data_IF_357700463467
#
_entry.id   IF_357700463467
#
_cell.length_a   1.000
_cell.length_b   1.000
_cell.length_c   1.000
_cell.angle_alpha   90.00
_cell.angle_beta   90.00
_cell.angle_gamma   90.00
#
_symmetry.space_group_name_H-M   'P 1'
#
loop_
_entity.id
_entity.type
_entity.pdbx_description
1 polymer ?
#
# COMPACT_ATOMS: atom_id res chain seq x y z
N UNK A 1 33.82 3.86 -5.89
CA UNK A 1 32.38 4.11 -6.23
C UNK A 1 31.60 3.24 -6.46
N UNK A 2 30.57 2.58 -5.54
CA UNK A 2 29.89 3.15 -4.29
C UNK A 2 28.97 1.87 -4.11
N UNK A 3 29.44 1.21 -3.08
CA UNK A 3 28.21 0.05 -2.98
C UNK A 3 27.37 0.35 -1.75
N UNK A 4 27.26 1.60 -1.37
CA UNK A 4 26.34 2.06 -0.40
C UNK A 4 25.40 3.29 -0.99
N UNK A 5 25.16 3.52 -2.04
CA UNK A 5 24.46 4.29 -2.75
C UNK A 5 23.10 3.63 -2.53
N UNK A 6 22.33 2.80 -2.26
CA UNK A 6 21.08 1.56 -1.46
C UNK A 6 20.61 2.90 -0.41
N UNK A 7 21.73 3.23 0.38
CA UNK A 7 20.61 3.63 1.69
C UNK A 7 20.97 5.81 1.76
N UNK A 8 20.76 6.20 0.05
CA UNK A 8 20.13 7.40 0.30
C UNK A 8 19.01 7.62 1.49
N UNK A 9 19.09 8.19 2.71
CA UNK A 9 17.29 8.01 3.06
C UNK A 9 17.00 8.94 2.48
N UNK A 10 16.16 8.53 1.98
CA UNK A 10 14.54 8.98 1.27
C UNK A 10 14.24 9.93 1.95
N UNK A 11 14.51 11.63 1.79
CA UNK A 11 13.73 12.58 3.01
C UNK A 11 12.53 12.26 3.01
N UNK A 12 12.03 11.79 4.50
CA UNK A 12 10.79 10.88 5.11
C UNK A 12 10.11 12.49 5.06
N UNK A 13 10.68 13.77 4.99
CA UNK A 13 9.44 14.82 5.05
C UNK A 13 8.00 14.51 3.96
N UNK A 14 8.70 13.78 2.81
CA UNK A 14 7.62 13.80 1.76
C UNK A 14 6.51 12.71 1.24
N UNK A 15 6.66 11.46 2.52
CA UNK A 15 6.53 9.89 2.47
C UNK A 15 5.56 9.78 3.68
N UNK A 16 4.24 9.61 3.21
CA UNK A 16 3.66 9.32 4.26
C UNK A 16 2.94 7.96 4.18
N UNK A 17 3.27 6.91 5.75
CA UNK A 17 3.04 5.68 6.17
C UNK A 17 1.59 5.21 6.65
N UNK A 18 1.02 4.66 6.13
CA UNK A 18 0.26 4.23 6.55
C UNK A 18 0.34 2.25 7.52
N UNK A 19 0.60 2.03 8.73
CA UNK A 19 0.60 0.85 9.14
C UNK A 19 -0.59 -0.08 9.50
N UNK A 20 -1.60 -0.52 8.49
CA UNK A 20 -2.61 -0.90 8.85
C UNK A 20 -2.51 -2.21 9.69
N UNK A 21 -2.89 -2.59 11.12
CA UNK A 21 -2.89 -3.21 12.06
C UNK A 21 -1.88 -3.13 12.92
N UNK A 22 -0.85 -1.99 12.55
CA UNK A 22 0.09 -1.66 13.33
C UNK A 22 1.62 -2.25 13.34
N UNK A 23 3.07 -2.41 13.79
CA UNK A 23 3.97 -2.38 13.01
C UNK A 23 4.00 -4.41 13.20
N UNK A 24 2.92 -4.82 13.90
CA UNK A 24 2.82 -6.52 14.33
C UNK A 24 2.33 -7.00 12.76
N UNK A 25 1.62 -6.64 11.98
CA UNK A 25 1.26 -7.67 11.00
C UNK A 25 2.53 -7.29 9.90
N UNK A 26 3.09 -6.61 9.95
CA UNK A 26 4.36 -6.17 9.05
C UNK A 26 4.15 -5.55 7.72
N UNK A 27 2.63 -5.15 7.48
CA UNK A 27 1.83 -4.56 6.18
C UNK A 27 2.07 -3.24 6.67
N UNK A 28 2.28 -2.69 5.56
CA UNK A 28 2.36 -1.04 5.11
C UNK A 28 2.58 -0.47 3.91
N UNK A 29 1.50 0.81 3.76
CA UNK A 29 1.77 1.29 2.56
C UNK A 29 1.80 2.78 2.64
N UNK A 30 3.15 3.14 1.96
CA UNK A 30 3.40 4.15 2.02
C UNK A 30 2.98 5.20 0.75
N UNK A 31 2.69 6.30 0.89
CA UNK A 31 2.58 7.54 -0.48
C UNK A 31 3.61 8.83 -0.50
N UNK A 32 4.16 7.91 -1.55
CA UNK A 32 5.34 9.58 -1.77
C UNK A 32 4.40 10.57 -2.68
N UNK A 33 4.38 11.36 -1.99
CA UNK A 33 3.92 13.30 -2.44
C UNK A 33 4.24 13.70 -3.32
N UNK A 34 5.79 13.33 -3.46
CA UNK A 34 6.41 13.84 -5.17
C UNK A 34 6.05 13.75 -5.98
N UNK A 35 6.12 12.07 -5.69
CA UNK A 35 6.14 11.24 -7.27
C UNK A 35 4.48 10.82 -7.52
N UNK A 36 3.57 11.30 -6.24
CA UNK A 36 2.16 10.81 -6.71
C UNK A 36 1.96 9.04 -6.75
N UNK A 37 2.89 8.42 -5.90
CA UNK A 37 2.83 7.08 -6.11
C UNK A 37 2.45 6.10 -4.85
N UNK A 38 1.76 5.59 -4.86
CA UNK A 38 1.36 4.05 -3.62
C UNK A 38 2.73 3.50 -4.04
N UNK A 39 2.97 2.89 -2.92
CA UNK A 39 3.98 1.60 -2.37
C UNK A 39 3.33 0.65 -1.18
N UNK A 40 3.01 -0.47 -1.96
CA UNK A 40 2.68 -1.15 -0.82
C UNK A 40 3.53 -2.28 -0.21
N UNK A 41 3.83 -2.30 0.90
CA UNK A 41 4.88 -3.78 1.40
C UNK A 41 3.86 -4.75 2.39
N UNK A 42 3.88 -5.54 1.22
CA UNK A 42 3.36 -6.80 2.21
C UNK A 42 3.84 -7.42 2.81
N UNK A 43 3.78 -8.90 3.39
CA UNK A 43 4.60 -9.78 3.84
C UNK A 43 5.50 -10.60 2.79
N UNK A 44 6.24 -11.19 3.60
CA UNK A 44 6.95 -11.96 2.28
C UNK A 44 7.94 -11.59 1.17
N UNK A 45 8.17 -10.14 1.39
CA UNK A 45 8.68 -9.45 0.23
C UNK A 45 7.60 -9.14 -1.20
N UNK A 46 6.03 -9.58 -1.06
CA UNK A 46 5.35 -8.94 -1.62
C UNK A 46 5.69 -7.37 -1.36
N UNK A 47 5.59 -6.72 -3.03
CA UNK A 47 5.66 -5.23 -2.62
C UNK A 47 5.26 -4.74 -4.31
N UNK A 48 4.61 -4.01 -4.35
CA UNK A 48 4.02 -3.17 -5.91
C UNK A 48 3.76 -1.34 -5.54
N UNK A 49 4.16 -0.90 -6.35
CA UNK A 49 3.87 0.46 -6.61
C UNK A 49 2.46 0.40 -7.63
N UNK A 50 1.75 1.49 -7.33
CA UNK A 50 0.75 1.93 -8.13
C UNK A 50 0.94 3.54 -8.32
N UNK A 51 0.80 4.33 -9.63
CA UNK A 51 0.54 5.72 -9.75
C UNK A 51 -0.72 6.04 -9.04
N UNK A 52 -0.93 7.19 -8.30
CA UNK A 52 -2.09 7.77 -7.96
C UNK A 52 -3.05 8.34 -9.36
N UNK A 53 -2.23 8.44 -10.00
CA UNK A 53 -3.20 9.11 -11.61
C UNK A 53 -3.79 7.55 -11.99
N UNK A 54 -3.61 6.31 -11.93
CA UNK A 54 -3.65 5.36 -12.57
C UNK A 54 -4.85 4.59 -11.23
N UNK A 55 -5.18 5.05 -10.63
CA UNK A 55 -6.23 4.53 -9.38
C UNK A 55 -7.30 5.04 -9.68
N UNK A 56 -8.12 4.37 -9.89
CA UNK A 56 -9.60 4.65 -10.69
C UNK A 56 -10.49 4.25 -8.98
N UNK A 57 -10.10 3.11 -8.65
CA UNK A 57 -10.71 2.77 -7.52
C UNK A 57 -10.31 1.61 -6.44
N UNK A 58 -10.28 1.76 -5.52
CA UNK A 58 -10.44 0.78 -4.15
C UNK A 58 -11.04 0.00 -3.71
N UNK A 59 -10.85 -1.23 -3.78
CA UNK A 59 -11.95 -2.19 -3.30
C UNK A 59 -11.42 -3.07 -2.47
N UNK A 60 -12.31 -3.31 -0.88
CA UNK A 60 -11.73 -4.45 -0.35
C UNK A 60 -12.76 -5.55 -0.44
N UNK A 61 -12.12 -6.91 -0.87
CA UNK A 61 -12.74 -7.85 -1.60
C UNK A 61 -12.54 -9.25 0.07
N UNK A 62 -13.85 -9.28 0.76
CA UNK A 62 -13.64 -10.35 1.63
C UNK A 62 -13.71 -11.68 0.63
N UNK A 63 -12.63 -12.09 2.15
CA UNK A 63 -12.06 -13.46 1.77
C UNK A 63 -12.79 -14.59 2.66
N UNK A 64 -12.93 -14.11 3.43
CA UNK A 64 -13.71 -14.93 5.23
C UNK A 64 -14.32 -13.82 5.70
N UNK A 65 -15.17 -14.77 6.95
CA UNK A 65 -15.91 -13.87 7.80
C UNK A 65 -14.95 -12.61 8.72
N UNK A 66 -13.23 -12.89 8.70
CA UNK A 66 -12.84 -12.04 9.30
C UNK A 66 -11.57 -11.52 8.62
N UNK A 67 -11.41 -11.54 7.28
CA UNK A 67 -9.92 -11.36 6.56
C UNK A 67 -10.73 -11.30 5.37
N UNK A 68 -10.25 -10.01 5.16
CA UNK A 68 -10.05 -9.28 3.35
C UNK A 68 -8.91 -9.18 3.03
N UNK A 69 -8.74 -8.94 1.54
CA UNK A 69 -8.07 -8.64 0.89
C UNK A 69 -8.12 -7.32 0.27
N UNK A 70 -7.01 -6.34 0.02
CA UNK A 70 -7.59 -4.36 -0.65
C UNK A 70 -7.11 -5.18 -2.12
N UNK A 71 -7.57 -4.71 -2.91
CA UNK A 71 -7.33 -4.64 -4.34
C UNK A 71 -7.34 -3.34 -5.08
N UNK A 72 -6.14 -3.02 -5.76
CA UNK A 72 -6.45 -1.65 -6.68
C UNK A 72 -6.67 -1.89 -7.52
N UNK A 73 -7.35 -0.66 -8.43
CA UNK A 73 -8.04 -1.06 -10.03
C UNK A 73 -7.27 0.21 -10.55
N UNK A 74 -7.05 -0.05 -12.18
CA UNK A 74 -6.59 1.08 -13.16
C UNK A 74 -7.46 0.50 -14.52
N UNK A 75 -8.58 1.59 -13.98
CA UNK A 75 -9.74 1.30 -15.28
C UNK A 75 -10.53 -0.01 -14.90
N UNK A 76 -10.87 -1.11 -15.55
CA UNK A 76 -10.57 -2.74 -15.38
C UNK A 76 -10.07 -3.39 -14.68
N UNK A 77 -8.69 -2.57 -14.71
CA UNK A 77 -7.74 -4.08 -14.65
C UNK A 77 -7.44 -4.42 -13.26
N UNK A 78 -7.05 -4.89 -12.58
CA UNK A 78 -6.49 -5.17 -11.01
C UNK A 78 -4.89 -5.08 -11.04
N UNK A 79 -4.30 -3.79 -10.95
CA UNK A 79 -2.90 -3.57 -10.99
C UNK A 79 -2.09 -3.55 -9.22
N UNK A 80 -3.08 -4.44 -8.35
CA UNK A 80 -2.36 -4.70 -7.16
C UNK A 80 -3.43 -5.36 -6.04
N UNK A 81 -3.06 -6.69 -5.37
CA UNK A 81 -3.79 -7.11 -4.99
C UNK A 81 -2.89 -6.89 -3.06
N UNK A 82 -3.77 -6.71 -2.11
CA UNK A 82 -2.63 -6.62 -0.84
C UNK A 82 -2.74 -8.58 -0.57
N UNK A 83 -2.03 -8.77 0.71
CA UNK A 83 -1.96 -10.13 1.31
C UNK A 83 -3.28 -9.88 2.20
N UNK A 84 -4.08 -11.07 2.74
CA UNK A 84 -4.87 -11.57 3.56
C UNK A 84 -4.86 -10.86 4.43
N UNK A 85 -5.28 -10.07 4.93
CA UNK A 85 -5.33 -9.09 6.42
C UNK A 85 -6.70 -8.90 6.93
N UNK A 86 -6.66 -8.94 7.98
CA UNK A 86 -7.69 -8.49 8.63
C UNK A 86 -8.67 -7.30 8.23
N UNK A 87 -10.34 -7.44 8.20
CA UNK A 87 -10.93 -6.97 7.07
C UNK A 87 -10.83 -5.30 7.59
N UNK A 88 -10.72 -5.33 8.89
CA UNK A 88 -10.50 -3.91 9.66
C UNK A 88 -9.10 -3.04 9.33
N UNK A 89 -8.16 -3.97 9.00
CA UNK A 89 -6.69 -3.63 8.69
C UNK A 89 -7.11 -3.23 7.08
N UNK A 90 -8.29 -4.05 6.02
CA UNK A 90 -8.06 -3.51 5.08
C UNK A 90 -8.60 -2.46 4.79
N UNK A 91 -9.81 -1.61 5.37
CA UNK A 91 -10.43 -1.15 5.87
C UNK A 91 -9.71 0.71 5.95
N UNK A 92 -9.21 0.50 6.69
CA UNK A 92 -8.10 1.49 7.42
C UNK A 92 -7.68 1.54 5.80
N UNK A 93 -6.83 0.81 5.49
CA UNK A 93 -6.21 1.03 4.49
C UNK A 93 -6.94 1.61 3.22
N UNK A 94 -7.80 1.33 3.11
CA UNK A 94 -8.71 1.89 1.83
C UNK A 94 -8.98 3.47 1.81
N UNK A 95 -9.25 3.52 3.52
CA UNK A 95 -10.06 4.94 3.97
C UNK A 95 -8.76 5.71 3.87
N UNK A 96 -7.18 5.48 4.22
CA UNK A 96 -6.11 5.86 4.06
C UNK A 96 -5.66 6.76 2.43
N UNK A 97 -5.98 5.04 1.95
CA UNK A 97 -5.12 5.85 0.43
C UNK A 97 -6.89 7.04 0.07
N UNK A 98 -7.45 6.63 0.36
CA UNK A 98 -8.85 7.76 -0.20
C UNK A 98 -8.95 9.03 0.16
N UNK A 99 -7.84 9.50 1.01
CA UNK A 99 -7.67 10.41 1.57
C UNK A 99 -6.47 11.21 0.90
N UNK A 100 -5.84 10.69 -0.05
CA UNK A 100 -5.53 11.60 -1.15
C UNK A 100 -5.32 11.49 -2.40
#
# INVERSE_FOLDING_TARGET
>A
MGFFDFIKPRSKENIESCWPGGKMLQVHIEYDTVKAVFTYFGRYGLQFSVPKDNLTHVVVKEVSRTHSVLQLYSGEDCVGTSDLLPTEACNTMKDWVLQF
#
